data_IF_187920976701
#
_entry.id   IF_187920976701
#
_cell.length_a   1.000
_cell.length_b   1.000
_cell.length_c   1.000
_cell.angle_alpha   90.00
_cell.angle_beta   90.00
_cell.angle_gamma   90.00
#
_symmetry.space_group_name_H-M   'P 1'
#
loop_
_entity.id
_entity.type
_entity.pdbx_description
1 polymer ?
#
# COMPACT_ATOMS: atom_id res chain seq x y z
N UNK A 1 -51.50 -16.65 -41.41
CA UNK A 1 -50.26 -15.98 -42.29
C UNK A 1 -50.37 -14.83 -40.93
N UNK A 2 -49.27 -14.67 -40.65
CA UNK A 2 -48.74 -13.73 -39.79
C UNK A 2 -47.55 -14.34 -38.80
N UNK A 3 -46.70 -13.59 -39.58
CA UNK A 3 -44.85 -14.41 -38.99
C UNK A 3 -44.67 -13.00 -38.71
N UNK A 4 -44.49 -12.52 -37.51
CA UNK A 4 -43.69 -12.25 -36.64
C UNK A 4 -42.43 -12.14 -36.97
N UNK A 5 -42.23 -11.22 -37.85
CA UNK A 5 -40.19 -11.26 -38.15
C UNK A 5 -39.80 -10.25 -36.68
N UNK A 6 -39.52 -10.78 -35.90
CA UNK A 6 -38.91 -10.50 -34.48
C UNK A 6 -37.26 -9.78 -35.18
N UNK A 7 -37.33 -8.88 -35.85
CA UNK A 7 -35.98 -8.09 -35.97
C UNK A 7 -35.38 -7.93 -34.71
N UNK A 8 -34.43 -8.79 -34.33
CA UNK A 8 -33.18 -8.91 -33.40
C UNK A 8 -32.37 -7.41 -33.67
N UNK A 9 -33.36 -5.89 -33.50
CA UNK A 9 -31.49 -4.95 -33.63
C UNK A 9 -30.44 -5.47 -33.23
N UNK A 10 -29.03 -5.68 -34.09
CA UNK A 10 -27.83 -6.01 -33.81
C UNK A 10 -27.43 -4.86 -32.73
N UNK A 11 -27.23 -4.94 -31.36
CA UNK A 11 -26.21 -3.98 -30.54
C UNK A 11 -25.29 -3.20 -31.30
N UNK A 12 -25.35 -2.26 -31.51
CA UNK A 12 -24.64 -1.23 -32.13
C UNK A 12 -23.24 -1.50 -31.44
N UNK A 13 -21.95 -1.62 -32.29
CA UNK A 13 -20.49 -2.06 -31.73
C UNK A 13 -20.41 -0.54 -31.06
N UNK A 14 -19.41 -0.97 -29.80
CA UNK A 14 -19.21 0.27 -29.26
C UNK A 14 -17.67 1.01 -29.84
N UNK A 15 -17.33 2.03 -29.87
CA UNK A 15 -16.51 2.67 -30.20
C UNK A 15 -14.88 1.72 -29.57
N UNK A 16 -15.27 1.21 -28.14
CA UNK A 16 -14.17 0.92 -27.84
C UNK A 16 -13.94 -0.95 -28.21
N UNK A 17 -15.10 -1.32 -28.85
CA UNK A 17 -14.51 -2.91 -29.55
C UNK A 17 -13.80 -2.20 -30.92
N UNK A 18 -13.50 -1.11 -31.24
CA UNK A 18 -12.77 -0.97 -32.29
C UNK A 18 -11.11 -0.94 -31.53
N UNK A 19 -10.03 -1.81 -31.85
CA UNK A 19 -8.84 -2.07 -31.22
C UNK A 19 -8.08 -0.61 -32.27
N UNK A 20 -8.16 -0.53 -33.29
CA UNK A 20 -7.52 1.08 -33.49
C UNK A 20 -7.68 2.21 -32.88
N UNK A 21 -8.80 2.44 -32.71
CA UNK A 21 -9.65 3.26 -31.98
C UNK A 21 -9.24 3.38 -30.31
N UNK A 22 -9.22 2.32 -29.69
CA UNK A 22 -8.75 1.92 -28.58
C UNK A 22 -6.72 2.44 -28.24
N UNK A 23 -6.06 1.99 -29.64
CA UNK A 23 -4.73 2.50 -29.89
C UNK A 23 -4.61 3.46 -29.96
N UNK A 24 -5.39 4.37 -30.33
CA UNK A 24 -5.12 5.96 -30.25
C UNK A 24 -5.56 6.18 -29.29
N UNK A 25 -6.76 6.22 -28.30
CA UNK A 25 -6.69 6.71 -26.86
C UNK A 25 -5.73 6.37 -26.13
N UNK A 26 -5.19 5.04 -26.02
CA UNK A 26 -3.43 5.01 -24.96
C UNK A 26 -2.92 5.56 -25.48
N UNK A 27 -2.83 5.86 -27.21
CA UNK A 27 -1.49 6.66 -27.57
C UNK A 27 -1.26 8.23 -26.95
N UNK A 28 -2.89 8.78 -27.22
CA UNK A 28 -3.33 10.39 -26.75
C UNK A 28 -2.49 10.58 -25.20
N UNK A 29 -3.45 9.78 -24.15
CA UNK A 29 -3.79 9.59 -23.40
C UNK A 29 -2.43 8.71 -22.42
N UNK A 30 -1.19 8.42 -22.90
CA UNK A 30 -0.21 7.40 -23.03
C UNK A 30 1.01 8.56 -22.77
N UNK A 31 1.22 9.72 -23.83
CA UNK A 31 2.37 10.34 -23.99
C UNK A 31 2.17 11.32 -23.05
N UNK A 32 1.14 12.57 -22.17
CA UNK A 32 1.24 13.18 -21.89
C UNK A 32 1.28 12.67 -20.29
N UNK A 33 1.18 11.56 -19.96
CA UNK A 33 1.17 10.48 -18.28
C UNK A 33 2.28 10.18 -18.39
N UNK A 34 3.27 9.41 -19.15
CA UNK A 34 4.52 8.97 -19.33
C UNK A 34 5.25 9.85 -19.22
N UNK A 35 5.24 11.37 -20.03
CA UNK A 35 5.76 12.60 -19.75
C UNK A 35 5.85 12.54 -18.22
N UNK A 36 4.87 13.18 -18.17
CA UNK A 36 4.75 13.92 -16.73
C UNK A 36 5.56 12.77 -15.46
N UNK A 37 4.96 11.38 -15.29
CA UNK A 37 5.37 10.47 -14.83
C UNK A 37 7.11 10.49 -14.78
N UNK A 38 7.62 10.48 -15.76
CA UNK A 38 9.00 10.45 -16.24
C UNK A 38 9.91 11.94 -15.52
N UNK A 39 8.99 12.92 -15.76
CA UNK A 39 9.57 14.52 -15.20
C UNK A 39 9.27 14.39 -13.09
N UNK A 40 8.30 14.14 -13.01
CA UNK A 40 8.04 13.97 -11.58
C UNK A 40 8.58 12.92 -10.49
N UNK A 41 8.58 11.61 -10.93
CA UNK A 41 9.14 10.64 -10.73
C UNK A 41 10.72 10.14 -10.71
N UNK A 42 11.15 10.57 -11.71
CA UNK A 42 12.15 9.92 -12.24
C UNK A 42 13.72 11.66 -12.17
N UNK A 43 12.86 12.14 -13.28
CA UNK A 43 13.96 13.28 -13.92
C UNK A 43 14.40 14.33 -13.02
N UNK A 44 13.01 15.03 -12.42
CA UNK A 44 13.34 16.12 -11.15
C UNK A 44 14.00 15.29 -10.00
N UNK A 45 13.73 14.46 -9.31
CA UNK A 45 14.74 13.76 -7.78
C UNK A 45 15.91 13.11 -8.60
N UNK A 46 16.56 12.89 -9.40
CA UNK A 46 17.55 12.00 -9.90
C UNK A 46 18.32 13.29 -9.80
N UNK A 47 18.20 14.18 -10.96
CA UNK A 47 18.98 15.27 -11.79
C UNK A 47 19.26 16.38 -11.40
N UNK A 48 18.00 16.90 -10.67
CA UNK A 48 17.95 17.96 -9.88
C UNK A 48 17.74 18.08 -8.38
N UNK A 49 17.97 16.91 -7.80
CA UNK A 49 17.93 16.79 -6.34
C UNK A 49 16.16 16.71 -5.98
N UNK A 50 15.91 15.95 -5.34
CA UNK A 50 14.22 15.50 -4.51
C UNK A 50 14.93 15.74 -2.90
N UNK A 51 13.91 16.12 -2.47
CA UNK A 51 13.82 15.90 -0.67
C UNK A 51 12.75 14.78 -0.82
N UNK A 52 12.67 13.94 0.18
CA UNK A 52 12.06 12.96 -0.37
C UNK A 52 11.75 12.92 1.46
N UNK A 53 10.40 13.92 1.77
CA UNK A 53 9.98 14.18 3.36
C UNK A 53 9.67 13.13 4.24
N UNK A 54 9.03 11.90 4.30
CA UNK A 54 9.26 10.66 4.95
C UNK A 54 10.16 9.95 4.94
N UNK A 55 11.08 9.96 3.85
CA UNK A 55 12.54 8.88 3.76
C UNK A 55 13.52 9.69 4.40
N UNK A 56 13.68 10.94 4.42
CA UNK A 56 14.90 11.48 4.78
C UNK A 56 14.57 12.47 6.23
N UNK A 57 13.12 12.65 6.42
CA UNK A 57 12.54 13.09 8.02
C UNK A 57 12.28 12.03 9.01
N UNK A 58 11.59 11.20 8.32
CA UNK A 58 11.23 10.15 9.63
C UNK A 58 12.61 8.21 9.72
N UNK A 59 12.57 8.33 7.99
CA UNK A 59 13.45 6.75 7.79
C UNK A 59 15.13 6.74 8.68
N UNK A 60 15.87 7.80 7.50
CA UNK A 60 16.78 8.00 7.84
C UNK A 60 17.30 8.78 9.50
N UNK A 61 16.37 9.86 9.82
CA UNK A 61 16.66 10.39 10.78
C UNK A 61 16.68 9.13 11.97
N UNK A 62 15.63 8.10 11.83
CA UNK A 62 15.39 6.79 12.82
C UNK A 62 16.70 6.19 12.80
N UNK A 63 17.06 5.80 11.87
CA UNK A 63 18.56 5.24 11.12
C UNK A 63 19.55 5.37 11.86
N UNK A 64 19.67 6.61 12.24
CA UNK A 64 21.07 7.83 12.32
C UNK A 64 20.77 7.43 13.84
N UNK A 65 19.65 7.63 14.72
CA UNK A 65 19.69 7.60 15.58
C UNK A 65 20.03 6.07 16.37
N UNK A 66 19.01 5.43 15.84
CA UNK A 66 19.67 3.86 16.19
C UNK A 66 21.43 3.68 15.96
N UNK A 67 22.28 4.40 14.69
CA UNK A 67 23.16 3.94 14.43
C UNK A 67 24.13 4.73 15.50
N UNK A 68 23.71 5.50 16.12
CA UNK A 68 24.23 6.02 17.42
C UNK A 68 24.19 5.72 19.00
N UNK A 69 23.27 4.80 18.72
CA UNK A 69 22.76 4.08 20.16
C UNK A 69 21.97 4.51 20.72
N UNK A 70 20.99 5.30 20.37
CA UNK A 70 20.22 6.50 20.61
C UNK A 70 18.36 5.54 20.10
N UNK A 71 17.49 5.45 21.07
CA UNK A 71 15.98 5.58 20.95
C UNK A 71 15.56 6.00 19.36
N UNK A 72 15.27 5.55 18.87
CA UNK A 72 14.28 5.87 17.33
C UNK A 72 13.26 6.60 17.98
N UNK A 73 12.18 6.27 18.64
CA UNK A 73 11.08 6.94 18.89
C UNK A 73 11.10 8.18 20.22
N UNK A 74 11.97 8.35 20.87
CA UNK A 74 12.32 9.43 21.51
C UNK A 74 12.37 10.92 20.94
N UNK A 75 12.46 10.55 19.44
CA UNK A 75 12.33 11.84 19.11
C UNK A 75 10.95 13.27 19.13
N UNK A 76 10.32 12.13 19.95
CA UNK A 76 8.90 13.83 20.39
C UNK A 76 9.54 14.78 21.86
N UNK A 77 10.41 13.59 22.58
CA UNK A 77 10.75 14.22 23.77
C UNK A 77 11.74 15.30 23.42
N UNK A 78 12.87 15.18 22.32
CA UNK A 78 14.27 16.05 22.15
C UNK A 78 13.88 16.90 21.45
N UNK A 79 13.00 17.22 20.03
CA UNK A 79 12.37 18.09 19.44
C UNK A 79 11.19 18.77 19.23
N UNK A 80 10.46 18.63 20.02
CA UNK A 80 9.23 19.37 20.38
C UNK A 80 8.47 18.50 19.11
N UNK A 81 6.93 18.17 20.42
CA UNK A 81 5.86 17.38 19.14
C UNK A 81 4.97 18.39 18.40
N UNK A 82 5.59 19.31 17.72
CA UNK A 82 5.03 20.29 17.03
C UNK A 82 3.63 20.23 15.45
N UNK A 83 4.34 19.01 15.01
CA UNK A 83 3.96 18.91 13.83
C UNK A 83 2.81 17.07 13.39
N UNK A 84 2.30 17.10 12.53
CA UNK A 84 1.54 15.70 12.02
C UNK A 84 2.40 14.71 11.78
N UNK A 85 3.39 15.24 10.94
CA UNK A 85 4.25 14.96 9.73
C UNK A 85 5.53 15.29 10.49
N UNK A 86 5.47 15.33 11.78
CA UNK A 86 6.88 16.00 12.56
C UNK A 86 7.91 14.29 12.46
N UNK A 87 9.27 14.39 12.65
CA UNK A 87 10.03 13.59 12.47
C UNK A 87 10.10 12.22 13.31
N UNK A 88 8.92 11.95 13.72
CA UNK A 88 8.65 11.51 14.82
C UNK A 88 8.57 10.08 13.76
N UNK A 89 9.05 8.97 13.89
CA UNK A 89 9.22 7.55 13.67
C UNK A 89 8.20 7.07 14.27
N UNK A 90 7.35 6.53 13.14
CA UNK A 90 6.01 5.83 13.99
C UNK A 90 6.04 3.95 12.95
N UNK A 91 6.85 4.01 12.25
CA UNK A 91 7.42 2.40 11.78
C UNK A 91 7.87 1.29 13.09
N UNK A 92 7.40 0.14 12.80
CA UNK A 92 8.46 -0.92 12.93
C UNK A 92 9.85 -0.76 13.10
N UNK A 93 10.62 -1.10 14.50
CA UNK A 93 12.38 -0.93 14.39
C UNK A 93 12.74 -1.53 13.27
N UNK A 94 12.64 -2.46 12.37
CA UNK A 94 13.18 -2.93 11.47
C UNK A 94 13.50 -1.99 10.50
N UNK A 95 12.64 -1.42 9.88
CA UNK A 95 13.30 -0.35 8.45
C UNK A 95 14.60 0.32 8.91
N UNK A 96 14.04 1.01 10.27
CA UNK A 96 15.12 1.89 10.33
C UNK A 96 16.78 1.36 10.87
N UNK A 97 16.72 -0.06 11.02
CA UNK A 97 17.50 -0.86 11.30
C UNK A 97 18.19 -1.44 10.31
N UNK A 98 17.96 -1.61 8.79
CA UNK A 98 17.84 -2.16 7.40
C UNK A 98 18.27 -0.58 7.10
N UNK A 99 18.05 0.61 7.46
CA UNK A 99 18.24 1.66 6.73
C UNK A 99 20.07 2.59 7.11
N UNK A 100 20.20 1.52 8.79
CA UNK A 100 21.62 1.78 9.20
C UNK A 100 22.81 2.11 8.49
N UNK A 101 23.21 0.99 7.56
CA UNK A 101 24.34 1.02 6.66
C UNK A 101 24.33 2.14 5.37
N UNK A 102 22.96 2.95 5.31
CA UNK A 102 23.15 4.27 4.59
C UNK A 102 23.34 5.64 5.44
N UNK A 103 23.75 5.42 6.69
CA UNK A 103 23.89 6.78 7.83
C UNK A 103 25.37 6.91 7.09
N UNK A 104 25.55 8.54 6.81
CA UNK A 104 26.83 8.93 6.16
C UNK A 104 26.64 8.86 5.06
N UNK A 105 25.87 8.26 4.27
CA UNK A 105 26.08 8.06 2.82
C UNK A 105 25.39 9.68 2.17
N UNK A 106 25.92 9.99 1.06
CA UNK A 106 25.73 11.64 0.66
C UNK A 106 24.09 11.37 0.13
N UNK A 107 23.43 12.30 0.62
CA UNK A 107 22.18 12.78 0.35
C UNK A 107 21.60 12.55 -1.28
N UNK A 108 22.12 12.83 -2.42
CA UNK A 108 21.82 12.56 -3.79
C UNK A 108 22.17 11.44 -3.94
N UNK A 109 23.12 10.62 -3.53
CA UNK A 109 23.07 9.36 -3.83
C UNK A 109 21.96 8.08 -2.85
N UNK A 110 21.11 8.27 -1.98
CA UNK A 110 20.45 7.97 -0.80
C UNK A 110 19.26 8.02 -2.07
N UNK A 111 19.08 9.82 -2.19
CA UNK A 111 17.45 10.10 -3.02
C UNK A 111 17.52 9.23 -4.57
N UNK A 112 18.56 9.12 -5.16
CA UNK A 112 18.88 8.25 -6.23
C UNK A 112 18.26 7.21 -5.99
N UNK A 113 19.04 6.51 -4.89
CA UNK A 113 18.79 4.88 -4.43
C UNK A 113 17.10 4.34 -4.17
N UNK A 114 16.84 5.43 -3.44
CA UNK A 114 15.16 5.22 -3.31
C UNK A 114 14.20 5.41 -4.10
N UNK A 115 14.53 6.45 -5.09
CA UNK A 115 13.86 6.90 -6.35
C UNK A 115 14.47 5.04 -7.51
N UNK A 116 15.25 4.65 -7.25
CA UNK A 116 15.44 3.36 -8.20
C UNK A 116 14.43 2.38 -7.81
N UNK A 117 14.25 1.90 -6.21
CA UNK A 117 13.66 0.94 -5.51
C UNK A 117 12.70 1.62 -5.57
N UNK A 118 11.71 2.52 -5.47
CA UNK A 118 10.47 2.53 -5.07
C UNK A 118 9.61 2.30 -6.71
N UNK A 119 10.40 3.28 -8.18
CA UNK A 119 10.16 2.65 -8.96
C UNK A 119 10.67 0.83 -9.50
N UNK A 120 11.45 -0.05 -9.27
CA UNK A 120 11.43 -1.12 -9.28
C UNK A 120 10.38 -1.87 -8.54
N UNK A 121 9.86 -1.30 -7.29
CA UNK A 121 9.28 -1.78 -6.72
C UNK A 121 7.33 -2.10 -7.69
N UNK A 122 7.18 -0.77 -8.27
CA UNK A 122 6.03 -0.60 -8.72
C UNK A 122 6.17 -1.63 -10.06
N UNK A 123 6.94 -1.49 -10.93
CA UNK A 123 7.23 -2.55 -11.85
C UNK A 123 7.03 -3.84 -11.28
N UNK A 124 7.55 -4.48 -10.65
CA UNK A 124 7.85 -5.88 -9.76
C UNK A 124 5.93 -6.02 -9.81
N UNK A 125 5.05 -5.16 -8.90
CA UNK A 125 4.22 -5.09 -8.51
C UNK A 125 2.79 -5.41 -9.55
N UNK A 126 3.25 -4.40 -10.75
CA UNK A 126 2.47 -4.56 -11.88
C UNK A 126 3.16 -5.49 -12.84
N UNK A 127 4.54 -6.15 -12.88
CA UNK A 127 4.47 -7.95 -13.74
C UNK A 127 3.73 -8.41 -12.70
N UNK A 128 3.92 -8.69 -11.70
CA UNK A 128 3.27 -9.58 -10.96
C UNK A 128 1.94 -9.98 -11.21
N UNK A 129 1.36 -8.86 -10.80
CA UNK A 129 -0.24 -8.46 -10.99
C UNK A 129 -0.85 -9.11 -12.56
N UNK A 130 -0.33 -8.67 -13.41
CA UNK A 130 -0.45 -8.64 -15.21
C UNK A 130 -0.23 -10.63 -14.89
N UNK A 131 0.69 -10.70 -14.41
CA UNK A 131 1.01 -12.14 -14.50
C UNK A 131 0.06 -13.11 -13.66
N UNK A 132 -0.45 -12.72 -12.54
CA UNK A 132 -1.21 -13.43 -11.72
C UNK A 132 -2.68 -13.40 -12.42
N UNK A 133 -3.01 -12.56 -13.50
CA UNK A 133 -4.39 -12.10 -13.85
C UNK A 133 -4.36 -12.60 -15.53
N UNK A 134 -3.02 -12.78 -15.80
CA UNK A 134 -3.46 -13.69 -17.28
C UNK A 134 -3.36 -12.73 -18.30
N UNK A 135 -2.95 -11.50 -17.98
CA UNK A 135 -3.34 -10.39 -18.87
C UNK A 135 -2.56 -10.28 -20.32
N UNK A 136 -2.66 -11.45 -21.53
CA UNK A 136 -2.06 -11.52 -22.58
C UNK A 136 -2.65 -10.01 -23.90
N UNK A 137 -3.69 -9.07 -23.50
CA UNK A 137 -4.22 -7.86 -24.45
C UNK A 137 -2.97 -7.04 -24.41
N UNK A 138 -1.96 -6.74 -24.95
CA UNK A 138 -1.05 -5.32 -24.74
C UNK A 138 -1.86 -4.27 -24.89
N UNK A 139 -2.80 -4.26 -25.00
CA UNK A 139 -4.20 -2.71 -24.88
C UNK A 139 -4.62 -2.85 -23.86
N UNK A 140 -4.90 -3.68 -22.75
CA UNK A 140 -4.93 -3.47 -21.59
C UNK A 140 -4.10 -3.41 -20.39
N UNK A 141 -2.74 -4.47 -20.40
CA UNK A 141 -1.48 -4.25 -19.93
C UNK A 141 -0.87 -2.74 -19.96
N UNK A 142 -1.22 -1.79 -21.50
CA UNK A 142 -0.77 -0.79 -21.14
C UNK A 142 -1.74 0.56 -21.05
N UNK A 143 -2.91 -0.20 -20.61
CA UNK A 143 -3.80 0.85 -19.84
C UNK A 143 -3.53 0.41 -18.50
N UNK A 144 -3.41 -0.63 -17.78
CA UNK A 144 -3.12 -0.42 -16.70
C UNK A 144 -1.92 -0.07 -16.29
N UNK A 145 -0.50 0.09 -16.94
CA UNK A 145 0.46 0.66 -16.74
C UNK A 145 0.06 2.05 -16.33
N UNK A 146 -0.26 2.81 -17.82
CA UNK A 146 -1.01 4.33 -17.79
C UNK A 146 -1.91 4.45 -16.09
N UNK A 147 -2.64 3.61 -15.90
CA UNK A 147 -3.58 3.91 -14.64
C UNK A 147 -2.49 4.00 -13.66
N UNK A 148 -1.46 3.08 -13.32
CA UNK A 148 -0.06 3.53 -12.33
C UNK A 148 0.52 4.49 -12.49
N UNK A 149 0.92 4.99 -13.37
CA UNK A 149 1.32 6.04 -13.64
C UNK A 149 0.49 7.34 -13.50
N UNK A 150 -1.00 7.15 -13.60
CA UNK A 150 -1.25 8.33 -13.76
C UNK A 150 -2.35 8.62 -12.05
N UNK A 151 -1.83 7.48 -11.38
CA UNK A 151 -2.29 7.36 -10.03
C UNK A 151 -1.81 8.28 -9.12
N UNK A 152 -2.27 9.41 -8.37
CA UNK A 152 -1.30 10.28 -7.42
C UNK A 152 -0.84 9.74 -6.73
N UNK A 153 -1.15 8.66 -5.65
CA UNK A 153 -0.84 7.84 -4.67
C UNK A 153 1.12 7.35 -5.24
N UNK A 154 0.84 6.69 -6.76
CA UNK A 154 2.25 6.60 -6.61
C UNK A 154 3.01 7.66 -6.90
N UNK A 155 2.59 8.78 -7.05
CA UNK A 155 3.54 10.34 -7.29
C UNK A 155 4.03 10.71 -5.47
N UNK A 156 2.71 10.87 -5.30
CA UNK A 156 2.89 11.11 -3.65
C UNK A 156 3.99 10.02 -3.12
N UNK A 157 3.90 8.16 -2.96
CA UNK A 157 5.20 8.06 -2.74
C UNK A 157 6.26 8.55 -2.80
N UNK A 158 6.68 8.49 -4.65
CA UNK A 158 7.99 9.02 -5.09
C UNK A 158 8.67 9.90 -4.25
N UNK A 159 7.72 11.20 -3.99
CA UNK A 159 7.56 12.66 -3.46
C UNK A 159 8.16 12.42 -2.20
N UNK A 160 7.16 11.39 -1.26
CA UNK A 160 7.65 11.26 0.45
C UNK A 160 8.79 10.23 0.29
N UNK A 161 9.14 9.35 -0.66
CA UNK A 161 10.51 8.36 -0.32
C UNK A 161 9.59 7.08 0.74
N UNK A 162 8.26 7.15 0.30
CA UNK A 162 7.48 6.22 1.15
C UNK A 162 7.21 4.47 0.89
N UNK A 163 7.84 4.21 1.69
CA UNK A 163 7.99 2.53 2.12
C UNK A 163 6.84 1.89 1.09
N UNK A 164 5.68 2.39 1.10
CA UNK A 164 4.19 1.69 0.45
C UNK A 164 4.36 1.36 -0.94
N UNK A 165 5.21 1.66 -1.87
CA UNK A 165 5.35 0.74 -3.19
C UNK A 165 6.43 -0.35 -2.84
N UNK A 166 7.00 -0.35 -2.25
CA UNK A 166 7.81 -1.74 -1.44
C UNK A 166 6.75 -2.71 -0.91
N UNK A 167 6.14 -1.93 -0.41
CA UNK A 167 4.88 -3.28 0.65
C UNK A 167 4.10 -3.31 -0.91
N UNK A 168 3.70 -2.80 -2.06
CA UNK A 168 2.65 -2.86 -3.22
C UNK A 168 3.59 -3.90 -4.04
N UNK A 169 5.12 -3.88 -4.05
CA UNK A 169 5.65 -4.50 -5.13
C UNK A 169 5.77 -6.27 -4.17
N UNK A 170 5.93 -6.27 -2.60
CA UNK A 170 5.75 -7.45 -1.90
C UNK A 170 4.22 -7.86 -1.70
N UNK A 171 2.94 -7.07 -2.03
CA UNK A 171 1.98 -7.77 -2.07
C UNK A 171 1.46 -8.23 -3.54
N UNK A 172 2.29 -7.50 -4.50
CA UNK A 172 2.25 -7.92 -6.20
C UNK A 172 3.06 -9.63 -6.23
N UNK A 173 3.66 -10.00 -4.96
CA UNK A 173 4.42 -11.33 -5.24
C UNK A 173 3.50 -12.16 -3.81
N UNK A 174 2.65 -11.56 -2.91
CA UNK A 174 1.94 -12.00 -2.32
C UNK A 174 0.48 -12.78 -3.44
N UNK A 175 -0.03 -11.98 -3.84
CA UNK A 175 -1.31 -12.04 -4.81
C UNK A 175 -1.41 -12.67 -6.22
N UNK A 176 0.31 -12.63 -6.51
CA UNK A 176 0.42 -14.07 -7.58
C UNK A 176 0.23 -14.90 -6.77
N UNK A 177 0.99 -15.40 -5.73
CA UNK A 177 1.12 -16.69 -5.12
C UNK A 177 -0.23 -16.98 -4.60
N UNK A 178 -1.17 -16.13 -4.14
CA UNK A 178 -2.43 -16.52 -3.99
C UNK A 178 -3.37 -16.52 -5.03
N UNK A 179 -3.22 -16.46 -5.66
CA UNK A 179 -4.11 -16.61 -7.22
C UNK A 179 -3.50 -18.23 -7.52
N UNK A 180 -2.43 -18.44 -7.39
CA UNK A 180 -1.78 -19.37 -7.98
C UNK A 180 -2.00 -20.53 -6.70
N UNK A 181 -2.59 -21.27 -6.63
CA UNK A 181 -3.14 -22.03 -5.50
C UNK A 181 -2.35 -23.46 -5.59
N UNK A 182 -1.80 -24.07 -6.68
CA UNK A 182 -1.57 -25.21 -6.69
C UNK A 182 0.21 -25.66 -6.72
N UNK A 183 0.79 -24.62 -6.58
CA UNK A 183 2.22 -24.75 -6.31
C UNK A 183 2.84 -24.30 -4.59
N UNK A 184 3.49 -25.37 -3.82
CA UNK A 184 3.39 -25.04 -2.93
C UNK A 184 4.27 -24.06 -2.06
N UNK A 185 5.54 -24.04 -3.11
CA UNK A 185 7.00 -23.53 -3.37
C UNK A 185 5.92 -22.07 -3.07
N UNK A 186 5.94 -21.45 -4.30
CA UNK A 186 5.03 -20.12 -4.82
C UNK A 186 4.31 -19.64 -3.13
N UNK A 187 3.53 -20.74 -3.07
CA UNK A 187 3.25 -20.20 -1.25
C UNK A 187 3.98 -19.42 -0.38
N UNK A 188 5.14 -20.40 -0.30
CA UNK A 188 5.68 -20.08 0.77
C UNK A 188 6.29 -18.79 0.39
N UNK A 189 6.89 -18.21 -0.53
CA UNK A 189 6.94 -16.96 -1.24
C UNK A 189 6.08 -16.02 -1.02
N UNK A 190 4.88 -16.40 -1.33
CA UNK A 190 3.78 -15.26 -1.10
C UNK A 190 3.76 -15.17 0.52
N UNK A 191 3.93 -15.91 1.36
CA UNK A 191 3.66 -15.96 2.67
C UNK A 191 5.15 -15.16 3.49
N UNK A 192 6.16 -15.27 2.94
CA UNK A 192 7.23 -14.59 3.24
C UNK A 192 6.90 -13.55 2.76
N UNK A 193 6.84 -12.84 1.61
CA UNK A 193 6.56 -11.46 1.06
C UNK A 193 5.41 -10.75 1.84
N UNK A 194 4.02 -11.50 2.50
CA UNK A 194 3.43 -11.08 3.38
C UNK A 194 3.96 -10.73 5.14
N UNK A 195 4.90 -11.67 5.63
CA UNK A 195 5.58 -11.45 6.53
C UNK A 195 6.78 -10.15 6.70
N UNK A 196 7.48 -10.08 5.60
CA UNK A 196 7.62 -8.96 5.27
C UNK A 196 7.48 -7.66 5.27
N UNK A 197 6.36 -7.72 5.01
CA UNK A 197 5.60 -6.36 4.33
C UNK A 197 4.94 -5.74 5.81
N UNK A 198 4.42 -6.71 6.72
CA UNK A 198 3.72 -6.96 7.51
C UNK A 198 4.71 -6.25 8.80
N UNK A 199 5.69 -6.97 8.79
CA UNK A 199 7.30 -6.63 9.71
C UNK A 199 7.52 -5.30 9.67
N UNK A 200 7.42 -4.51 8.27
CA UNK A 200 8.31 -3.35 7.51
C UNK A 200 6.86 -2.01 7.70
N UNK A 201 5.75 -2.24 7.57
CA UNK A 201 4.46 -1.71 8.43
C UNK A 201 3.64 -2.28 8.38
N UNK A 202 2.32 -1.85 9.25
CA UNK A 202 1.39 -2.74 9.74
C UNK A 202 0.18 -2.37 8.95
N UNK A 203 -0.03 -1.52 8.07
CA UNK A 203 -0.87 -1.69 6.96
C UNK A 203 -1.75 -2.00 6.72
N UNK A 204 -0.75 -3.51 6.12
CA UNK A 204 -1.56 -4.53 5.36
C UNK A 204 -1.96 -5.63 6.36
N UNK A 205 -2.08 -5.43 7.77
CA UNK A 205 -2.80 -6.27 8.90
C UNK A 205 -4.19 -6.78 8.66
N UNK A 206 -4.72 -6.45 7.49
CA UNK A 206 -6.23 -7.40 7.44
C UNK A 206 -6.42 -8.08 5.98
N UNK A 207 -4.98 -8.15 5.26
CA UNK A 207 -4.47 -9.40 4.29
C UNK A 207 -4.19 -10.14 5.02
N UNK A 208 -3.09 -9.90 6.13
CA UNK A 208 -2.80 -11.13 7.30
C UNK A 208 -3.71 -12.02 7.52
N UNK A 209 -4.90 -11.61 7.96
CA UNK A 209 -6.25 -12.23 8.42
C UNK A 209 -6.84 -12.89 7.18
N UNK A 210 -6.49 -12.84 5.99
CA UNK A 210 -7.10 -13.83 5.13
C UNK A 210 -6.66 -14.74 5.20
N UNK A 211 -5.31 -15.11 5.33
CA UNK A 211 -4.69 -16.06 5.14
C UNK A 211 -5.21 -17.29 5.89
N UNK A 212 -5.30 -17.22 7.34
CA UNK A 212 -5.77 -18.21 8.31
C UNK A 212 -7.43 -18.30 7.89
N UNK A 213 -7.82 -17.33 7.53
CA UNK A 213 -9.13 -17.36 7.07
C UNK A 213 -9.86 -18.20 5.92
N UNK A 214 -8.50 -18.70 5.05
CA UNK A 214 -8.74 -19.14 3.25
C UNK A 214 -8.01 -20.80 3.75
N UNK A 215 -8.07 -20.58 5.10
CA UNK A 215 -6.61 -21.63 5.66
C UNK A 215 -5.15 -22.30 4.89
N UNK A 216 -4.80 -21.48 4.45
CA UNK A 216 -3.18 -20.95 3.75
C UNK A 216 -2.26 -21.49 4.93
N UNK A 217 -2.27 -22.74 5.32
CA UNK A 217 -1.40 -22.45 6.33
C UNK A 217 -0.04 -22.86 6.17
N UNK A 218 0.82 -22.98 4.82
CA UNK A 218 2.09 -22.70 4.15
C UNK A 218 2.70 -21.19 4.24
N UNK A 219 1.42 -20.79 3.78
CA UNK A 219 1.60 -19.13 3.54
C UNK A 219 1.54 -18.87 5.20
N UNK A 220 0.94 -18.90 6.01
CA UNK A 220 0.59 -18.44 7.43
C UNK A 220 2.19 -18.82 7.92
N UNK A 221 2.34 -20.10 7.69
CA UNK A 221 3.96 -20.35 8.44
C UNK A 221 4.98 -19.57 8.02
N UNK A 222 4.83 -19.12 6.69
CA UNK A 222 6.22 -18.42 6.11
C UNK A 222 5.91 -16.65 6.21
N UNK A 223 5.06 -16.64 6.65
CA UNK A 223 4.33 -15.15 6.86
C UNK A 223 4.92 -14.87 8.35
N UNK A 224 4.18 -15.83 9.37
CA UNK A 224 4.98 -16.26 10.69
C UNK A 224 6.86 -15.76 10.69
N UNK A 225 7.31 -16.54 10.31
CA UNK A 225 8.57 -17.23 10.26
C UNK A 225 9.14 -15.80 9.82
N UNK A 226 8.64 -15.32 8.57
CA UNK A 226 9.73 -13.87 7.72
C UNK A 226 9.21 -12.68 8.61
N UNK A 227 7.98 -12.39 9.38
CA UNK A 227 7.98 -11.41 10.29
C UNK A 227 8.88 -11.34 11.39
N UNK A 228 8.44 -12.38 12.01
CA UNK A 228 9.48 -12.77 13.13
C UNK A 228 10.42 -12.55 13.24
N UNK A 229 11.56 -13.06 12.38
CA UNK A 229 12.99 -13.24 11.97
C UNK A 229 13.41 -11.70 12.07
N UNK A 230 12.53 -10.82 11.18
CA UNK A 230 12.49 -9.65 10.83
C UNK A 230 12.36 -8.63 12.21
N UNK A 231 11.78 -9.08 13.33
CA UNK A 231 11.34 -8.37 14.19
C UNK A 231 12.23 -8.76 15.26
N UNK A 232 12.88 -9.88 15.51
CA UNK A 232 13.57 -10.13 16.48
C UNK A 232 15.05 -9.99 15.70
N UNK A 233 15.61 -9.76 14.63
CA UNK A 233 16.82 -9.19 14.41
C UNK A 233 16.75 -7.52 13.99
N UNK A 234 15.75 -6.97 13.72
CA UNK A 234 15.56 -5.51 13.50
C UNK A 234 15.05 -4.83 14.84
N UNK A 235 16.15 -4.42 15.53
CA UNK A 235 16.36 -3.99 16.53
C UNK A 235 15.21 -4.57 17.46
N UNK A 236 14.99 -5.63 18.64
CA UNK A 236 14.35 -6.36 19.06
C UNK A 236 14.31 -5.39 20.28
N UNK A 237 15.20 -4.56 20.76
CA UNK A 237 15.41 -3.78 22.06
C UNK A 237 14.18 -2.44 22.12
N UNK A 238 13.41 -1.98 20.67
CA UNK A 238 12.35 -1.34 20.88
C UNK A 238 11.44 -1.76 20.52
N UNK A 239 10.98 -3.07 20.10
CA UNK A 239 10.24 -3.96 19.78
C UNK A 239 8.94 -3.40 20.73
N UNK A 240 8.79 -3.78 22.32
CA UNK A 240 8.11 -3.55 23.30
C UNK A 240 7.81 -2.08 22.86
N UNK A 241 8.39 -1.38 23.04
CA UNK A 241 8.34 0.06 23.01
C UNK A 241 7.13 0.52 21.97
N UNK A 242 7.45 0.37 20.90
CA UNK A 242 6.84 0.11 19.26
C UNK A 242 5.25 -0.45 19.87
N UNK A 243 5.43 -1.82 20.39
CA UNK A 243 4.37 -2.52 20.43
C UNK A 243 2.76 -1.94 21.52
N UNK A 244 3.78 -1.67 22.13
CA UNK A 244 2.95 -0.76 23.93
C UNK A 244 2.55 0.58 23.91
N UNK A 245 3.66 1.26 23.20
CA UNK A 245 3.68 3.18 23.07
C UNK A 245 3.24 3.86 21.42
N UNK A 246 3.99 3.31 20.61
CA UNK A 246 4.50 3.65 19.44
C UNK A 246 2.53 3.24 18.73
N UNK A 247 2.39 1.76 18.86
CA UNK A 247 1.50 1.71 17.69
C UNK A 247 0.27 1.52 18.43
N UNK A 248 -0.10 1.81 19.43
CA UNK A 248 -1.42 2.39 20.07
C UNK A 248 -1.79 3.75 19.56
N UNK A 249 -0.44 4.33 20.13
CA UNK A 249 -0.62 5.95 19.94
C UNK A 249 -0.86 6.50 18.12
N UNK A 250 0.05 5.74 17.64
CA UNK A 250 -0.65 5.97 16.14
C UNK A 250 -1.91 5.47 15.88
N UNK A 251 -2.39 4.18 16.46
CA UNK A 251 -3.66 3.71 16.18
C UNK A 251 -5.21 4.40 17.00
N UNK A 252 -4.69 5.43 17.74
CA UNK A 252 -5.56 6.96 18.18
C UNK A 252 -6.14 7.28 17.28
N UNK A 253 -5.87 7.41 15.92
CA UNK A 253 -5.63 8.28 15.04
C UNK A 253 -5.95 9.69 15.15
N UNK A 254 -6.28 10.28 14.00
CA UNK A 254 -6.16 11.76 14.08
C UNK A 254 -7.20 12.56 12.94
N UNK A 255 -7.50 13.50 13.10
CA UNK A 255 -8.44 14.27 12.31
C UNK A 255 -7.60 15.36 10.97
N UNK A 256 -6.58 15.28 11.23
CA UNK A 256 -5.67 16.14 10.24
C UNK A 256 -6.01 15.81 8.94
N UNK A 257 -6.40 17.04 8.26
CA UNK A 257 -6.82 16.77 6.81
C UNK A 257 -5.86 15.76 5.74
N UNK A 258 -4.74 15.58 6.08
CA UNK A 258 -4.80 14.16 5.33
C UNK A 258 -5.07 13.19 5.87
N UNK A 259 -5.40 12.10 6.70
CA UNK A 259 -6.27 11.53 7.29
C UNK A 259 -8.00 11.12 6.62
N UNK A 260 -7.85 10.40 5.33
CA UNK A 260 -8.38 9.98 4.44
C UNK A 260 -9.55 8.61 5.04
N UNK A 261 -8.81 7.87 5.96
CA UNK A 261 -9.32 7.06 6.68
C UNK A 261 -11.38 7.63 7.69
N UNK A 262 -12.20 6.58 7.25
CA UNK A 262 -13.42 6.95 8.17
C UNK A 262 -13.06 7.72 9.86
N UNK A 263 -12.02 7.24 10.64
CA UNK A 263 -11.70 7.71 11.54
C UNK A 263 -11.47 9.36 11.45
N UNK A 264 -10.50 9.41 10.56
CA UNK A 264 -10.19 10.93 9.99
C UNK A 264 -11.47 11.86 10.42
N UNK A 265 -12.02 11.22 9.29
CA UNK A 265 -13.93 12.40 9.00
C UNK A 265 -14.47 12.28 10.37
N UNK A 266 -14.63 11.08 11.04
CA UNK A 266 -15.16 11.09 12.35
C UNK A 266 -14.86 12.25 13.21
N UNK A 267 -13.12 12.01 13.51
CA UNK A 267 -12.03 13.17 14.21
C UNK A 267 -13.07 14.49 13.92
N UNK A 268 -12.67 14.69 12.80
CA UNK A 268 -13.50 16.24 12.17
C UNK A 268 -14.66 16.36 12.78
N UNK A 269 -15.56 15.49 12.60
CA UNK A 269 -17.10 15.90 13.06
C UNK A 269 -17.16 15.99 14.30
N UNK A 270 -16.49 15.24 15.31
CA UNK A 270 -16.45 15.38 16.82
C UNK A 270 -15.85 16.81 17.42
N UNK A 271 -14.82 16.95 16.79
CA UNK A 271 -13.79 18.23 16.70
C UNK A 271 -13.08 18.66 15.58
N UNK A 272 -14.05 19.74 14.91
CA UNK A 272 -13.40 20.45 13.86
C UNK A 272 -11.99 21.15 13.68
N UNK A 273 -11.48 21.49 15.15
CA UNK A 273 -9.93 22.30 15.60
C UNK A 273 -8.73 20.61 15.18
N UNK A 274 -9.60 19.70 14.93
CA UNK A 274 -8.28 18.35 14.54
C UNK A 274 -8.03 18.61 12.98
N UNK A 275 -8.72 19.15 12.19
CA UNK A 275 -8.04 19.43 10.99
C UNK A 275 -7.20 19.82 10.64
N UNK A 276 -6.88 20.75 11.34
CA UNK A 276 -5.10 21.38 11.42
C UNK A 276 -4.47 21.03 12.07
N UNK A 277 -5.17 20.12 13.09
CA UNK A 277 -4.48 20.13 14.50
C UNK A 277 -3.91 18.02 14.92
N UNK A 278 -2.99 18.04 15.23
CA UNK A 278 -2.63 16.99 15.48
C UNK A 278 -2.89 15.94 16.93
N UNK A 279 -4.03 16.45 17.49
CA UNK A 279 -4.01 15.52 18.76
C UNK A 279 -5.01 13.88 18.41
N UNK A 280 -4.42 13.35 19.19
CA UNK A 280 -5.19 11.62 18.72
C UNK A 280 -6.58 12.60 19.10
N UNK A 281 -7.16 11.29 18.12
CA UNK A 281 -8.97 11.56 17.69
C UNK A 281 -9.60 11.66 19.52
N UNK A 282 -10.80 12.41 19.54
CA UNK A 282 -11.57 12.35 20.51
C UNK A 282 -12.27 10.85 20.64
N UNK A 283 -12.12 10.45 21.96
CA UNK A 283 -12.67 9.11 22.45
C UNK A 283 -14.11 8.61 21.82
N UNK A 284 -14.98 9.30 21.45
CA UNK A 284 -16.70 9.01 21.05
C UNK A 284 -16.27 8.95 18.95
N UNK A 285 -15.09 9.70 18.73
CA UNK A 285 -14.82 9.10 17.47
C UNK A 285 -13.66 7.95 16.98
N UNK A 286 -13.03 7.77 18.52
CA UNK A 286 -12.16 5.98 18.31
C UNK A 286 -13.52 5.15 18.63
N UNK A 287 -14.09 5.04 19.52
CA UNK A 287 -15.27 4.26 19.68
C UNK A 287 -15.61 3.62 18.32
N UNK A 288 -16.53 4.30 17.35
CA UNK A 288 -17.17 4.77 16.26
C UNK A 288 -16.20 3.84 15.08
N UNK A 289 -15.10 4.81 15.38
CA UNK A 289 -13.70 3.99 14.36
C UNK A 289 -13.84 2.57 14.54
N UNK A 290 -13.30 1.99 15.86
CA UNK A 290 -13.53 0.85 15.77
C UNK A 290 -14.40 0.10 15.46
N UNK A 291 -15.87 0.63 15.98
CA UNK A 291 -17.00 -0.31 15.19
C UNK A 291 -17.40 0.02 13.66
N UNK A 292 -16.73 0.65 12.83
CA UNK A 292 -17.02 0.74 11.73
C UNK A 292 -15.68 -0.12 11.09
N UNK A 293 -14.87 -0.06 11.33
CA UNK A 293 -13.44 -0.91 11.32
C UNK A 293 -13.92 -2.39 11.77
N UNK A 294 -14.65 -2.64 12.62
CA UNK A 294 -15.13 -4.03 12.76
C UNK A 294 -16.09 -4.60 12.11
N UNK A 295 -17.07 -3.76 11.75
CA UNK A 295 -18.52 -3.90 11.22
C UNK A 295 -17.81 -4.62 9.48
N UNK A 296 -17.31 -3.31 9.13
CA UNK A 296 -16.27 -3.83 7.67
C UNK A 296 -15.43 -5.10 7.58
N UNK A 297 -14.69 -5.18 8.31
CA UNK A 297 -13.96 -6.76 8.71
C UNK A 297 -14.43 -8.13 8.43
N UNK A 298 -16.10 -7.43 9.18
CA UNK A 298 -16.97 -8.91 9.81
C UNK A 298 -17.76 -8.98 8.47
N UNK A 299 -18.02 -8.08 7.87
CA UNK A 299 -18.87 -8.26 6.30
C UNK A 299 -17.87 -8.74 5.46
N UNK A 300 -16.45 -8.32 5.14
CA UNK A 300 -15.76 -8.43 3.97
C UNK A 300 -15.24 -10.21 4.50
N UNK A 301 -15.04 -10.70 5.58
CA UNK A 301 -15.06 -12.34 6.16
C UNK A 301 -16.21 -12.82 6.00
N UNK A 302 -17.43 -12.43 6.18
CA UNK A 302 -18.50 -12.80 5.66
C UNK A 302 -18.73 -13.47 4.70
N UNK A 303 -18.48 -12.28 3.16
CA UNK A 303 -19.00 -12.19 1.75
C UNK A 303 -17.50 -13.31 1.37
N UNK A 304 -16.76 -13.61 1.91
CA UNK A 304 -15.80 -14.27 1.24
C UNK A 304 -15.44 -15.51 1.91
N UNK A 305 -16.72 -16.03 3.06
CA UNK A 305 -16.94 -17.30 3.78
C UNK A 305 -16.76 -18.60 2.61
N UNK A 306 -17.43 -18.24 1.26
CA UNK A 306 -17.63 -19.40 0.34
C UNK A 306 -15.93 -18.99 -0.51
N UNK A 307 -14.98 -20.00 -0.48
CA UNK A 307 -13.73 -19.98 -0.78
C UNK A 307 -13.53 -20.49 -2.38
N UNK A 308 -13.28 -19.01 -2.79
CA UNK A 308 -12.96 -19.32 -4.43
C UNK A 308 -12.16 -20.56 -5.00
N UNK A 309 -12.61 -21.12 -5.95
CA UNK A 309 -11.78 -22.13 -6.42
C UNK A 309 -11.42 -21.99 -7.44
N UNK A 310 -12.09 -20.88 -8.52
CA UNK A 310 -11.12 -20.24 -9.73
C UNK A 310 -10.46 -19.55 -8.96
N UNK A 311 -9.45 -19.16 -10.25
CA UNK A 311 -8.38 -18.23 -10.01
C UNK A 311 -8.22 -17.02 -9.95
N UNK A 312 -9.51 -16.71 -10.86
CA UNK A 312 -10.33 -15.39 -11.07
C UNK A 312 -10.81 -14.94 -9.90
N UNK A 313 -11.98 -15.82 -9.01
CA UNK A 313 -12.45 -15.70 -7.79
C UNK A 313 -11.41 -15.46 -6.79
N UNK A 314 -10.46 -16.22 -6.74
CA UNK A 314 -9.24 -15.79 -5.33
C UNK A 314 -8.70 -14.82 -5.92
N UNK A 315 -8.40 -13.93 -7.32
CA UNK A 315 -8.16 -12.51 -7.28
C UNK A 315 -9.37 -11.64 -6.52
N UNK A 316 -10.45 -11.71 -6.58
CA UNK A 316 -11.96 -11.31 -6.20
C UNK A 316 -11.56 -10.78 -5.06
N UNK A 317 -11.27 -12.12 -4.32
CA UNK A 317 -10.98 -12.26 -2.38
C UNK A 317 -9.63 -11.40 -2.59
N UNK A 318 -8.64 -11.48 -2.93
CA UNK A 318 -7.53 -10.65 -2.60
C UNK A 318 -7.98 -9.19 -2.77
N UNK A 319 -8.43 -8.82 -4.09
CA UNK A 319 -8.95 -7.51 -3.99
C UNK A 319 -10.04 -6.98 -3.30
N UNK A 320 -11.09 -7.46 -2.52
CA UNK A 320 -12.14 -7.56 -1.91
C UNK A 320 -11.66 -6.94 -0.19
N UNK A 321 -9.92 -7.50 0.13
CA UNK A 321 -9.91 -7.47 1.27
C UNK A 321 -9.07 -6.18 1.70
N UNK A 322 -7.97 -5.70 0.35
CA UNK A 322 -7.24 -4.97 0.26
C UNK A 322 -7.64 -3.64 -0.09
N UNK A 323 -9.06 -3.89 -0.84
CA UNK A 323 -9.98 -2.65 -0.84
C UNK A 323 -10.65 -2.42 0.71
N UNK A 324 -10.77 -3.31 1.35
CA UNK A 324 -11.32 -2.79 2.64
C UNK A 324 -10.39 -2.48 3.82
N UNK A 325 -8.93 -2.38 3.52
CA UNK A 325 -7.99 -2.14 4.39
C UNK A 325 -8.18 -0.78 4.63
N UNK A 326 -8.41 0.20 3.63
CA UNK A 326 -8.29 1.40 4.31
C UNK A 326 -9.44 1.85 5.20
N UNK A 327 -10.81 1.52 4.69
CA UNK A 327 -11.88 1.71 5.50
C UNK A 327 -12.02 1.00 7.18
N UNK A 328 -10.73 0.11 7.17
CA UNK A 328 -10.56 -0.74 8.38
C UNK A 328 -9.47 0.52 9.63
N UNK A 329 -8.44 0.99 8.83
CA UNK A 329 -7.68 1.52 9.25
C UNK A 329 -7.81 3.15 10.01
N UNK A 330 -7.36 2.90 11.02
CA UNK A 330 -7.74 4.25 11.84
C UNK A 330 -7.38 5.52 11.62
N UNK A 331 -6.07 4.96 10.10
CA UNK A 331 -5.49 6.45 9.99
C UNK A 331 -4.56 5.97 8.43
N UNK A 332 -5.29 6.75 7.59
CA UNK A 332 -4.67 6.39 6.57
C UNK A 332 -4.42 7.91 5.30
N UNK A 333 -3.58 7.98 5.05
CA UNK A 333 -2.87 8.96 3.79
C UNK A 333 -2.72 8.59 2.49
N UNK A 334 -3.10 9.94 1.83
CA UNK A 334 -2.32 9.48 0.62
C UNK A 334 -1.90 8.59 -0.08
N UNK A 335 -0.81 8.89 0.30
CA UNK A 335 -0.02 7.62 -0.15
C UNK A 335 -0.08 6.33 0.29
N UNK A 336 -1.13 6.41 1.68
CA UNK A 336 -1.60 4.56 1.64
C UNK A 336 -2.34 4.26 1.13
N UNK A 337 -2.75 4.64 -0.11
CA UNK A 337 -4.02 4.67 -1.16
C UNK A 337 -3.28 4.11 -2.44
N UNK A 338 -1.76 3.97 -2.28
CA UNK A 338 -1.20 3.18 -3.72
C UNK A 338 -1.43 1.25 -3.99
N UNK A 339 -1.97 1.44 -2.03
CA UNK A 339 -2.53 -0.48 -2.61
C UNK A 339 -3.66 -0.92 -3.15
N UNK A 340 -4.58 0.04 -3.43
CA UNK A 340 -5.31 0.11 -4.22
C UNK A 340 -5.48 0.22 -5.51
N UNK A 341 -4.22 0.06 -6.19
CA UNK A 341 -3.99 -0.61 -7.53
C UNK A 341 -4.11 -2.21 -7.57
N UNK A 342 -3.85 -2.87 -6.32
CA UNK A 342 -4.24 -4.38 -6.65
C UNK A 342 -5.71 -4.44 -6.96
N UNK A 343 -6.82 -3.89 -6.31
CA UNK A 343 -8.05 -4.19 -6.48
C UNK A 343 -8.59 -3.41 -7.53
N UNK A 344 -7.78 -2.24 -8.09
CA UNK A 344 -8.04 -1.59 -9.65
C UNK A 344 -7.68 -2.30 -10.83
N UNK A 345 -6.76 -3.15 -10.70
CA UNK A 345 -6.48 -4.02 -11.70
C UNK A 345 -7.29 -5.94 -11.28
N UNK A 346 -7.73 -6.08 -10.43
CA UNK A 346 -8.89 -7.34 -10.65
C UNK A 346 -10.05 -6.79 -10.99
N UNK A 347 -10.42 -5.48 -11.05
CA UNK A 347 -12.23 -5.12 -11.49
C UNK A 347 -12.17 -4.59 -12.79
N UNK A 348 -11.02 -3.90 -13.11
CA UNK A 348 -10.71 -3.92 -14.89
C UNK A 348 -10.70 -4.78 -15.89
#
# INVERSE_FOLDING_TARGET
MIGELASTARPRASALDNRQFRSVLLVIAGVPIVATYLWQALVQPIFFGGYLGDFQESYMRAAGRLASGLDPYDLCATIGCLEPTGPQYVMPPVLAWMLQPLVGVSGGVITVGAVLVLNASLAVFIWLALKALRVDDWQLAALLVLLSLAFEPVIGNISEGQINLVLLGLSGLWFWAWVQENDSRVQWWGGAALGVAAALKLIQGPVVLLVPWARRWSMLVAAAAAGLVLWIMGAPQYLFEYLFKVLPAVSAGTGFFENHSPGGTLARLFDPDTFLTVRGSPAGARVLTVLIAVVVLLLTLAVLRPRATSAMGRALEAAAVVAATPLIASYSWGTHLVLLLLPMFVLI
#
